data_IF_362177046391
#
_entry.id   IF_362177046391
#
_cell.length_a   1.000
_cell.length_b   1.000
_cell.length_c   1.000
_cell.angle_alpha   90.00
_cell.angle_beta   90.00
_cell.angle_gamma   90.00
#
_symmetry.space_group_name_H-M   'P 1'
#
loop_
_entity.id
_entity.type
_entity.pdbx_description
1 polymer ?
#
# COMPACT_ATOMS: atom_id res chain seq x y z
N UNK A 1 3.47 -16.92 1.25
CA UNK A 1 3.40 -17.45 2.21
C UNK A 1 2.58 -18.57 2.42
N UNK A 2 1.67 -18.58 1.01
CA UNK A 2 0.70 -19.82 1.50
C UNK A 2 1.60 -21.30 1.52
N UNK A 3 2.36 -21.49 0.81
CA UNK A 3 3.40 -22.69 0.78
C UNK A 3 3.98 -22.93 1.87
N UNK A 4 3.95 -23.07 3.07
CA UNK A 4 4.98 -23.05 4.49
C UNK A 4 4.04 -24.74 4.43
N UNK A 5 4.73 -25.96 4.49
CA UNK A 5 4.33 -27.39 5.23
C UNK A 5 4.79 -26.93 6.80
N UNK A 6 3.25 -27.58 7.48
CA UNK A 6 3.14 -26.91 8.85
C UNK A 6 4.96 -27.19 9.87
N UNK A 7 4.79 -28.37 9.23
CA UNK A 7 6.28 -29.22 9.90
C UNK A 7 7.44 -27.81 9.54
N UNK A 8 7.66 -27.39 8.39
CA UNK A 8 8.86 -26.92 8.73
C UNK A 8 8.75 -24.98 9.66
N UNK A 9 7.58 -24.98 9.59
CA UNK A 9 6.44 -23.67 10.27
C UNK A 9 7.04 -23.55 11.67
N UNK A 10 6.89 -25.09 12.35
CA UNK A 10 6.85 -26.07 13.74
C UNK A 10 8.27 -25.87 13.99
N UNK A 11 9.51 -26.28 13.35
CA UNK A 11 11.18 -26.45 13.48
C UNK A 11 11.41 -25.34 13.78
N UNK A 12 11.24 -23.70 12.95
CA UNK A 12 11.65 -22.70 13.65
C UNK A 12 11.02 -21.53 13.38
N UNK A 13 9.99 -21.43 14.40
CA UNK A 13 9.20 -19.92 14.66
C UNK A 13 9.74 -18.48 14.77
N UNK A 14 10.95 -18.13 15.32
CA UNK A 14 11.81 -17.53 15.62
C UNK A 14 11.80 -16.82 13.67
N UNK A 15 12.85 -17.41 13.32
CA UNK A 15 12.87 -17.22 11.89
C UNK A 15 11.69 -16.80 11.15
N UNK A 16 11.04 -17.22 11.20
CA UNK A 16 9.77 -16.88 10.38
C UNK A 16 9.55 -15.12 11.26
N UNK A 17 9.47 -15.45 12.43
CA UNK A 17 8.85 -13.94 13.21
C UNK A 17 9.54 -12.97 12.36
N UNK A 18 10.84 -13.76 12.69
CA UNK A 18 11.80 -12.27 12.50
C UNK A 18 11.76 -11.82 10.79
N UNK A 19 11.90 -12.68 10.05
CA UNK A 19 11.50 -12.21 8.49
C UNK A 19 10.27 -11.53 8.13
N UNK A 20 8.84 -11.83 9.15
CA UNK A 20 8.42 -11.25 9.31
C UNK A 20 8.43 -9.56 9.71
N UNK A 21 8.80 -9.84 10.81
CA UNK A 21 9.05 -8.46 11.58
C UNK A 21 10.18 -6.92 10.32
N UNK A 22 10.94 -8.00 9.52
CA UNK A 22 12.24 -7.09 9.03
C UNK A 22 11.01 -6.83 7.79
N UNK A 23 10.44 -7.68 7.09
CA UNK A 23 9.28 -7.63 5.81
C UNK A 23 8.55 -6.49 6.31
N UNK A 24 7.64 -6.20 6.86
CA UNK A 24 7.34 -5.45 7.62
C UNK A 24 7.05 -4.57 8.07
N UNK A 25 8.46 -4.26 8.90
CA UNK A 25 8.95 -2.85 8.85
C UNK A 25 10.05 -2.50 7.54
N UNK A 26 10.20 -3.04 6.83
CA UNK A 26 10.81 -2.65 4.94
C UNK A 26 9.34 -1.71 4.29
N UNK A 27 7.90 -2.26 4.50
CA UNK A 27 6.82 -1.97 4.01
C UNK A 27 6.75 -0.73 4.53
N UNK A 28 6.79 -0.58 5.44
CA UNK A 28 6.15 0.14 6.54
C UNK A 28 7.00 1.44 6.41
N UNK A 29 8.39 1.54 6.07
CA UNK A 29 9.39 2.32 5.79
C UNK A 29 8.75 3.01 4.38
N UNK A 30 8.43 1.97 3.48
CA UNK A 30 8.54 2.79 2.10
C UNK A 30 7.32 3.41 1.91
N UNK A 31 6.38 2.96 2.88
CA UNK A 31 4.63 3.83 2.67
C UNK A 31 4.97 5.07 3.46
N UNK A 32 5.80 5.13 4.90
CA UNK A 32 6.37 6.37 5.44
C UNK A 32 7.13 7.29 5.06
N UNK A 33 7.76 7.00 4.48
CA UNK A 33 9.47 7.64 3.87
C UNK A 33 8.77 8.12 2.35
N UNK A 34 8.53 7.52 1.64
CA UNK A 34 9.02 7.44 0.12
C UNK A 34 7.22 7.84 -0.21
N UNK A 35 6.45 7.87 -0.17
CA UNK A 35 4.61 7.66 -0.03
C UNK A 35 4.77 9.01 0.34
N UNK A 36 4.71 9.03 1.71
CA UNK A 36 3.95 9.81 2.71
C UNK A 36 5.00 11.10 2.46
N UNK A 37 6.43 11.10 3.18
CA UNK A 37 7.10 12.03 3.32
C UNK A 37 7.90 12.78 2.17
N UNK A 38 8.17 12.26 1.11
CA UNK A 38 9.12 12.46 0.05
C UNK A 38 8.08 12.94 -1.04
N UNK A 39 6.99 12.67 -0.90
CA UNK A 39 5.86 13.26 -1.67
C UNK A 39 5.64 14.28 -1.85
N UNK A 40 5.58 14.80 -0.55
CA UNK A 40 4.99 15.91 0.42
C UNK A 40 5.78 17.07 -0.03
N UNK A 41 7.21 16.58 0.43
CA UNK A 41 8.41 17.74 0.22
C UNK A 41 8.82 18.40 -0.92
N UNK A 42 8.30 17.07 -2.00
CA UNK A 42 8.76 17.75 -3.37
C UNK A 42 7.76 18.27 -3.70
N UNK A 43 6.34 18.06 -3.56
CA UNK A 43 4.87 19.09 -3.99
C UNK A 43 5.07 20.39 -3.14
N UNK A 44 5.96 20.74 -2.15
CA UNK A 44 5.94 21.95 -1.33
C UNK A 44 7.17 22.94 -2.17
N UNK A 45 8.33 21.74 -2.23
CA UNK A 45 9.45 22.32 -2.84
C UNK A 45 8.71 23.40 -4.69
N UNK A 46 7.93 22.25 -5.29
CA UNK A 46 7.37 23.11 -5.93
C UNK A 46 6.52 23.98 -6.26
N UNK A 47 5.37 23.97 -5.23
CA UNK A 47 4.70 24.89 -5.11
C UNK A 47 5.26 26.99 -4.69
N UNK A 48 6.53 26.63 -3.69
CA UNK A 48 7.41 27.22 -3.76
C UNK A 48 8.46 27.89 -4.71
N UNK A 49 8.54 27.24 -5.44
CA UNK A 49 8.92 27.44 -6.98
C UNK A 49 8.16 28.18 -7.63
N UNK A 50 7.08 27.86 -8.16
CA UNK A 50 5.66 28.48 -8.85
C UNK A 50 5.76 29.52 -7.79
N UNK A 51 5.84 29.96 -6.78
CA UNK A 51 5.52 31.12 -5.66
C UNK A 51 6.07 32.10 -6.07
N UNK A 52 7.57 31.80 -6.45
CA UNK A 52 9.08 32.30 -6.80
C UNK A 52 9.98 32.76 -5.12
N UNK A 53 9.39 32.14 -4.42
CA UNK A 53 9.99 32.11 -2.78
C UNK A 53 11.21 31.02 -3.03
N UNK A 54 12.32 31.67 -2.97
CA UNK A 54 14.03 30.78 -2.35
C UNK A 54 12.83 29.67 -1.17
N UNK A 55 12.94 28.37 -1.16
CA UNK A 55 12.77 28.18 -0.18
C UNK A 55 13.37 27.97 1.42
N UNK A 56 12.90 29.06 2.16
CA UNK A 56 12.96 28.84 3.53
C UNK A 56 12.55 27.54 4.02
N UNK A 57 13.56 26.72 4.42
CA UNK A 57 13.42 25.94 5.10
C UNK A 57 12.85 26.52 6.51
N UNK A 58 11.12 26.42 7.33
CA UNK A 58 11.43 27.02 8.46
C UNK A 58 11.87 25.94 9.15
N UNK A 59 13.22 26.20 9.64
CA UNK A 59 14.11 26.13 10.65
C UNK A 59 14.28 27.21 11.32
N UNK A 60 13.02 27.21 12.59
CA UNK A 60 12.62 27.96 13.50
C UNK A 60 14.21 27.82 14.53
N UNK A 61 15.11 28.34 13.94
CA UNK A 61 16.31 28.76 15.25
C UNK A 61 15.58 29.45 15.94
N UNK A 62 15.50 28.69 17.31
CA UNK A 62 15.47 29.90 18.70
C UNK A 62 16.48 29.95 18.97
N UNK A 63 17.31 30.78 18.80
CA UNK A 63 18.70 31.75 19.52
C UNK A 63 18.25 32.79 20.90
N UNK A 64 18.57 32.27 21.50
CA UNK A 64 18.06 33.09 22.64
C UNK A 64 19.18 34.68 22.88
N UNK A 65 18.27 35.84 22.98
CA UNK A 65 18.89 37.01 23.04
C UNK A 65 17.81 38.15 23.64
N UNK A 66 18.15 38.63 24.18
CA UNK A 66 17.26 39.94 24.70
C UNK A 66 16.85 40.87 24.05
N UNK A 67 15.50 41.79 24.25
CA UNK A 67 14.89 42.58 23.56
C UNK A 67 15.47 44.01 23.64
N UNK A 68 15.75 44.70 22.34
CA UNK A 68 15.72 45.97 22.51
C UNK A 68 14.52 46.58 21.87
N UNK A 69 14.20 47.63 22.52
CA UNK A 69 13.06 48.89 22.14
C UNK A 69 13.57 49.43 20.64
N UNK A 70 12.83 49.58 19.68
CA UNK A 70 12.37 50.45 18.85
C UNK A 70 11.43 50.18 17.92
N UNK A 71 10.34 51.22 17.19
CA UNK A 71 9.59 51.34 16.59
C UNK A 71 9.66 51.28 15.06
N UNK A 72 10.12 50.51 14.02
CA UNK A 72 9.58 50.94 12.74
C UNK A 72 8.21 49.95 12.31
N UNK A 73 7.55 50.92 11.54
CA UNK A 73 6.15 50.65 11.13
C UNK A 73 6.15 50.60 9.80
N UNK A 74 5.71 49.34 9.45
CA UNK A 74 5.07 49.77 7.46
C UNK A 74 3.80 48.94 8.24
N UNK A 75 2.80 49.64 7.92
CA UNK A 75 1.63 49.90 7.71
C UNK A 75 0.71 48.63 7.21
N UNK A 76 0.23 47.60 6.85
CA UNK A 76 -0.92 46.50 6.57
C UNK A 76 -2.15 46.55 7.63
N UNK A 77 -3.45 47.07 7.36
CA UNK A 77 -4.00 47.35 8.37
C UNK A 77 -5.23 45.90 8.23
N UNK A 78 -5.73 45.11 9.01
CA UNK A 78 -5.94 43.67 9.10
C UNK A 78 -7.88 43.83 8.43
N UNK A 79 -8.02 43.39 7.55
CA UNK A 79 -9.34 42.92 7.24
C UNK A 79 -9.62 41.86 7.81
N UNK A 80 -10.75 41.59 8.82
CA UNK A 80 -11.32 40.47 9.13
C UNK A 80 -12.30 39.52 8.38
N UNK A 81 -11.81 38.25 8.41
CA UNK A 81 -12.69 37.42 7.33
C UNK A 81 -12.74 36.04 8.49
N UNK A 82 -13.67 36.12 9.77
CA UNK A 82 -14.55 34.82 9.97
C UNK A 82 -15.04 33.81 8.62
N UNK A 83 -14.89 32.87 8.23
CA UNK A 83 -15.33 32.25 7.17
C UNK A 83 -14.84 30.55 7.03
N UNK A 84 -14.98 29.68 7.84
CA UNK A 84 -14.48 28.22 7.61
C UNK A 84 -14.75 28.56 5.80
N UNK A 85 -13.36 28.34 5.24
CA UNK A 85 -13.95 27.79 3.96
C UNK A 85 -12.18 26.95 3.34
N UNK A 86 -12.27 25.94 2.93
CA UNK A 86 -11.61 24.68 2.52
C UNK A 86 -10.34 25.35 1.14
N UNK A 87 -9.56 25.34 1.78
CA UNK A 87 -8.72 25.63 0.46
C UNK A 87 -9.32 24.45 -0.74
N UNK A 88 -9.94 25.51 -1.70
CA UNK A 88 -10.73 24.65 -2.40
C UNK A 88 -9.33 24.87 -4.12
N UNK A 89 -8.85 23.38 -4.33
CA UNK A 89 -7.53 23.39 -5.22
C UNK A 89 -8.49 24.03 -6.47
N UNK A 90 -8.38 25.28 -6.75
CA UNK A 90 -8.53 25.21 -8.24
C UNK A 90 -7.97 24.98 -9.33
N UNK A 91 -8.38 23.69 -10.01
CA UNK A 91 -7.89 23.56 -11.24
C UNK A 91 -7.94 24.92 -12.13
N UNK A 92 -6.93 25.05 -11.58
CA UNK A 92 -6.44 26.16 -13.03
C UNK A 92 -5.53 25.61 -14.09
N UNK A 93 -6.14 25.71 -15.19
CA UNK A 93 -5.32 25.03 -16.94
C UNK A 93 -4.24 26.12 -16.91
N UNK A 94 -3.14 25.46 -16.67
CA UNK A 94 -1.76 26.28 -16.89
C UNK A 94 -0.71 25.29 -17.71
N UNK A 95 -0.53 25.47 -19.02
CA UNK A 95 0.91 24.57 -19.78
C UNK A 95 1.43 24.85 -19.12
N UNK A 96 2.15 23.79 -18.20
CA UNK A 96 3.68 23.60 -18.41
C UNK A 96 3.63 21.80 -17.78
N UNK A 97 4.83 21.19 -18.51
CA UNK A 97 4.84 19.98 -18.75
C UNK A 97 5.42 19.56 -17.78
N UNK A 98 5.01 19.56 -16.50
CA UNK A 98 5.12 18.60 -15.32
C UNK A 98 4.45 19.31 -13.98
N UNK A 99 3.17 18.69 -14.52
CA UNK A 99 2.15 18.60 -13.24
C UNK A 99 1.82 17.74 -11.87
N UNK A 100 2.79 17.17 -11.14
CA UNK A 100 3.02 16.46 -10.21
C UNK A 100 4.49 16.28 -10.04
N UNK A 101 5.16 16.64 -9.45
CA UNK A 101 6.49 15.79 -8.81
C UNK A 101 6.22 15.15 -7.85
N UNK A 102 5.35 14.72 -6.90
CA UNK A 102 4.72 13.91 -6.25
C UNK A 102 4.52 12.56 -6.85
N UNK A 103 3.81 12.44 -7.79
CA UNK A 103 3.67 11.57 -8.67
C UNK A 103 4.85 10.52 -9.21
N UNK A 104 5.59 11.20 -9.56
CA UNK A 104 6.64 11.15 -10.29
C UNK A 104 7.93 10.22 -9.22
N UNK A 105 7.91 10.70 -8.41
CA UNK A 105 8.73 9.90 -6.72
C UNK A 105 8.08 8.45 -6.59
N UNK A 106 6.51 8.55 -6.35
CA UNK A 106 5.82 7.90 -5.88
C UNK A 106 6.13 6.43 -7.37
N UNK A 107 5.53 6.56 -8.76
CA UNK A 107 6.31 6.01 -9.97
C UNK A 107 7.54 5.26 -9.78
N UNK A 108 8.55 6.23 -9.53
CA UNK A 108 9.96 5.84 -9.31
C UNK A 108 10.36 4.70 -8.24
N UNK A 109 9.29 5.03 -6.94
CA UNK A 109 9.53 3.96 -6.09
C UNK A 109 9.02 2.55 -6.16
N UNK A 110 7.90 2.61 -6.97
CA UNK A 110 7.22 1.25 -7.50
C UNK A 110 8.21 0.70 -8.45
N UNK A 111 8.60 1.33 -9.19
CA UNK A 111 9.40 0.97 -10.38
C UNK A 111 10.40 -0.01 -9.71
N UNK A 112 11.02 0.66 -9.01
CA UNK A 112 12.60 -0.11 -7.92
C UNK A 112 11.94 -1.11 -7.01
N UNK A 113 10.44 -1.46 -6.56
CA UNK A 113 9.99 -2.25 -6.12
C UNK A 113 9.66 -3.31 -6.86
N UNK A 114 9.05 -3.41 -7.75
CA UNK A 114 8.76 -4.17 -9.42
C UNK A 114 10.14 -4.81 -9.90
N UNK A 115 11.44 -4.01 -9.63
CA UNK A 115 12.56 -4.78 -10.09
C UNK A 115 13.07 -5.71 -9.06
N UNK A 116 12.91 -5.62 -7.97
CA UNK A 116 13.02 -5.90 -6.33
C UNK A 116 12.18 -7.26 -6.66
N UNK A 117 11.05 -7.41 -6.48
CA UNK A 117 10.17 -8.64 -6.94
C UNK A 117 10.61 -9.13 -7.93
N UNK A 118 10.53 -8.90 -9.48
CA UNK A 118 11.34 -9.60 -10.46
C UNK A 118 12.54 -10.44 -10.28
N UNK A 119 13.87 -9.49 -9.63
CA UNK A 119 15.10 -10.73 -9.21
C UNK A 119 14.51 -11.52 -7.93
N UNK A 120 13.68 -11.28 -6.97
CA UNK A 120 13.02 -12.17 -6.33
C UNK A 120 12.62 -13.42 -6.86
N UNK A 121 11.95 -12.95 -7.56
CA UNK A 121 11.36 -14.21 -8.53
C UNK A 121 12.25 -15.12 -9.82
N UNK A 122 13.10 -14.62 -9.82
CA UNK A 122 14.12 -15.59 -10.35
C UNK A 122 14.84 -16.10 -10.11
N UNK A 123 14.98 -16.25 -8.64
CA UNK A 123 15.92 -16.47 -7.04
C UNK A 123 15.02 -17.58 -6.82
N UNK A 124 13.69 -17.40 -6.25
CA UNK A 124 12.97 -18.28 -5.40
C UNK A 124 12.44 -19.48 -6.20
N UNK A 125 12.36 -19.73 -7.17
CA UNK A 125 11.99 -20.70 -7.93
C UNK A 125 13.06 -21.93 -7.80
N UNK A 126 14.20 -21.65 -8.68
CA UNK A 126 15.48 -22.30 -8.52
C UNK A 126 15.99 -22.92 -7.39
N UNK A 127 15.64 -21.84 -6.42
CA UNK A 127 16.27 -22.02 -4.59
C UNK A 127 15.32 -23.11 -4.43
N UNK A 128 14.30 -23.04 -4.31
CA UNK A 128 13.20 -24.21 -3.52
C UNK A 128 12.59 -25.46 -4.67
N UNK A 129 13.33 -25.78 -5.39
CA UNK A 129 13.07 -26.96 -6.19
C UNK A 129 14.66 -27.62 -6.07
N UNK A 130 15.96 -26.95 -6.05
CA UNK A 130 17.11 -27.28 -5.71
C UNK A 130 17.77 -27.27 -4.44
N UNK A 131 17.29 -26.69 -3.28
CA UNK A 131 17.20 -26.46 -1.77
C UNK A 131 16.01 -26.01 -0.93
N UNK A 132 16.42 -26.75 -0.33
CA UNK A 132 14.66 -27.28 0.89
C UNK A 132 14.49 -25.84 1.27
N UNK A 133 13.24 -25.33 0.87
CA UNK A 133 12.21 -24.03 1.26
C UNK A 133 12.56 -23.72 2.59
N UNK A 134 13.18 -24.20 3.29
CA UNK A 134 13.74 -24.01 4.43
C UNK A 134 15.03 -22.77 4.53
N UNK A 135 16.11 -22.83 3.32
CA UNK A 135 17.22 -22.01 3.18
C UNK A 135 16.45 -20.48 2.72
N UNK A 136 15.82 -20.30 1.98
CA UNK A 136 15.07 -18.80 1.64
C UNK A 136 14.08 -18.73 3.08
N UNK A 137 13.83 -19.23 3.56
CA UNK A 137 13.40 -18.47 5.32
C UNK A 137 14.65 -18.22 6.13
N UNK A 138 15.82 -18.76 5.42
CA UNK A 138 16.93 -18.18 6.99
C UNK A 138 17.63 -17.92 6.42
N UNK A 139 17.40 -17.44 4.96
CA UNK A 139 18.65 -15.95 3.71
C UNK A 139 17.64 -14.69 4.04
N UNK A 140 16.33 -14.57 3.78
CA UNK A 140 15.51 -14.06 3.20
C UNK A 140 15.22 -12.85 4.40
N UNK A 141 15.17 -13.17 6.39
CA UNK A 141 15.26 -12.20 7.41
C UNK A 141 16.44 -11.33 7.03
N UNK A 142 17.75 -11.64 6.49
CA UNK A 142 19.35 -11.19 6.36
C UNK A 142 19.05 -9.78 5.26
N UNK A 143 18.68 -10.77 4.60
CA UNK A 143 18.42 -9.64 2.80
C UNK A 143 17.18 -8.61 3.58
N UNK A 144 16.31 -8.89 4.31
CA UNK A 144 15.31 -7.91 5.06
C UNK A 144 16.02 -6.98 5.67
N UNK A 145 17.00 -7.41 6.66
CA UNK A 145 17.52 -6.24 7.32
C UNK A 145 18.10 -5.56 6.76
N UNK A 146 18.43 -5.37 4.85
CA UNK A 146 18.94 -4.04 4.77
C UNK A 146 18.36 -2.90 4.92
N UNK A 147 17.12 -2.92 4.95
CA UNK A 147 16.04 -2.04 5.72
C UNK A 147 16.65 -1.28 6.54
N UNK A 148 17.52 -1.67 7.76
CA UNK A 148 18.20 -0.95 8.84
C UNK A 148 19.05 -0.27 8.28
N UNK A 149 19.58 -0.04 7.45
CA UNK A 149 21.27 0.53 6.88
C UNK A 149 20.39 1.95 7.00
N UNK A 150 18.93 2.18 6.21
CA UNK A 150 18.77 3.58 5.66
C UNK A 150 18.47 4.19 7.02
N UNK A 151 17.59 3.63 8.25
CA UNK A 151 17.14 3.71 9.31
C UNK A 151 18.56 4.65 10.26
N UNK A 152 19.37 3.68 9.89
CA UNK A 152 20.58 3.83 10.96
C UNK A 152 21.63 5.23 10.27
N UNK A 153 21.48 5.19 9.33
CA UNK A 153 22.53 6.40 8.54
C UNK A 153 21.51 7.63 8.35
N UNK A 154 19.88 7.59 8.89
CA UNK A 154 19.12 8.34 9.25
C UNK A 154 18.95 9.22 7.44
N UNK A 155 18.61 8.44 6.60
CA UNK A 155 17.95 9.02 5.41
C UNK A 155 17.14 9.82 5.37
N UNK A 156 15.88 8.94 7.05
CA UNK A 156 14.97 9.66 7.16
C UNK A 156 14.92 11.87 7.46
N UNK A 157 14.47 12.27 6.77
CA UNK A 157 14.20 13.73 6.51
C UNK A 157 13.56 14.73 7.63
N UNK A 158 13.58 13.82 8.67
CA UNK A 158 13.20 14.05 10.11
C UNK A 158 14.26 15.15 10.80
N UNK A 159 14.14 16.31 11.30
CA UNK A 159 14.88 16.62 12.44
C UNK A 159 15.01 15.90 13.68
N UNK A 160 16.69 15.41 13.18
CA UNK A 160 17.07 14.88 14.44
C UNK A 160 17.30 15.82 15.62
N UNK A 161 16.21 15.05 16.81
CA UNK A 161 16.13 15.83 17.93
C UNK A 161 17.22 15.55 18.88
N UNK A 162 17.44 16.64 19.62
CA UNK A 162 18.78 16.96 20.55
C UNK A 162 19.06 15.87 21.73
N UNK A 163 19.97 15.20 22.00
CA UNK A 163 20.11 14.31 22.70
C UNK A 163 19.24 14.16 23.82
N UNK A 164 18.91 15.14 24.85
CA UNK A 164 17.92 15.45 25.97
C UNK A 164 16.56 15.59 25.36
N UNK A 165 15.91 14.91 24.11
CA UNK A 165 14.61 15.09 24.07
C UNK A 165 14.26 13.89 22.73
N UNK A 166 15.26 13.47 22.23
CA UNK A 166 15.19 12.37 21.44
C UNK A 166 14.28 11.02 22.04
N UNK A 167 14.70 11.03 23.39
CA UNK A 167 13.71 9.74 23.87
C UNK A 167 12.66 9.94 24.80
N UNK A 168 11.86 11.50 24.51
CA UNK A 168 11.38 11.89 25.09
C UNK A 168 9.57 11.88 24.34
N UNK A 169 8.96 10.83 25.18
CA UNK A 169 7.30 10.75 24.37
C UNK A 169 6.90 12.27 24.01
N UNK A 170 6.63 12.22 23.07
CA UNK A 170 5.98 13.65 22.66
C UNK A 170 4.72 13.54 22.70
N UNK A 171 4.43 14.04 24.22
CA UNK A 171 2.63 13.65 24.91
C UNK A 171 1.91 14.69 23.80
N UNK A 172 2.42 15.82 23.39
CA UNK A 172 1.52 16.81 22.83
C UNK A 172 1.02 16.46 21.85
N UNK A 173 1.81 15.62 20.75
CA UNK A 173 1.61 15.19 19.23
C UNK A 173 0.39 14.44 19.89
N UNK A 174 0.77 13.48 20.33
CA UNK A 174 -0.20 12.10 21.12
C UNK A 174 -1.18 12.75 21.40
N UNK A 175 -1.19 13.66 22.24
CA UNK A 175 -2.57 13.93 23.01
C UNK A 175 -3.60 14.86 21.45
N UNK A 176 -2.92 15.96 20.46
CA UNK A 176 -3.49 15.94 19.34
C UNK A 176 -3.93 15.01 18.01
N UNK A 177 -3.18 13.90 18.29
CA UNK A 177 -3.50 13.05 17.62
C UNK A 177 -4.44 11.83 17.61
N UNK A 178 -4.68 12.00 18.96
CA UNK A 178 -5.43 10.57 19.99
C UNK A 178 -6.22 9.98 19.45
N UNK A 179 -7.43 10.71 18.87
CA UNK A 179 -8.69 9.95 17.94
C UNK A 179 -7.98 9.17 17.10
N UNK A 180 -6.99 9.59 15.95
CA UNK A 180 -6.09 9.50 14.84
C UNK A 180 -5.15 7.83 15.42
N UNK A 181 -4.45 7.83 16.49
CA UNK A 181 -3.68 7.08 16.79
C UNK A 181 -4.71 5.64 17.51
N UNK A 182 -5.95 5.93 18.49
CA UNK A 182 -7.11 5.29 18.51
C UNK A 182 -7.42 4.44 17.52
N UNK A 183 -8.05 5.01 16.25
CA UNK A 183 -8.48 4.05 15.03
C UNK A 183 -7.02 3.29 14.50
N UNK A 184 -6.07 3.89 14.53
CA UNK A 184 -4.64 2.87 14.16
C UNK A 184 -4.84 1.92 15.20
N UNK A 185 -4.89 2.29 16.34
CA UNK A 185 -4.45 0.57 17.20
C UNK A 185 -5.70 -0.05 17.36
N UNK A 186 -7.28 0.28 16.95
CA UNK A 186 -8.19 -0.41 16.87
C UNK A 186 -8.24 -1.18 15.05
N UNK A 187 -7.53 -0.62 14.16
CA UNK A 187 -7.34 -1.56 13.42
C UNK A 187 -6.28 -2.36 13.47
N UNK A 188 -5.63 -2.39 13.98
CA UNK A 188 -4.35 -3.49 14.59
C UNK A 188 -4.93 -4.56 15.34
N UNK A 189 -5.47 -4.07 16.52
CA UNK A 189 -6.16 -5.15 17.11
C UNK A 189 -7.34 -5.94 16.33
N UNK A 190 -8.51 -5.43 15.55
CA UNK A 190 -9.38 -6.15 14.83
C UNK A 190 -8.61 -6.96 13.70
N UNK A 191 -6.95 -6.82 13.10
CA UNK A 191 -6.47 -7.78 12.26
C UNK A 191 -5.68 -8.49 13.13
N UNK A 192 -5.38 -8.36 14.18
CA UNK A 192 -4.92 -9.24 15.09
C UNK A 192 -5.93 -10.41 15.95
N UNK A 193 -7.02 -9.55 15.94
CA UNK A 193 -8.33 -11.15 16.27
C UNK A 193 -8.65 -11.92 14.79
N UNK A 194 -8.23 -11.13 13.32
CA UNK A 194 -8.65 -11.57 12.18
C UNK A 194 -7.42 -12.83 12.02
N UNK A 195 -6.58 -12.58 12.87
CA UNK A 195 -5.38 -13.75 12.51
C UNK A 195 -5.94 -14.45 13.52
N UNK A 196 -6.24 -14.40 14.76
CA UNK A 196 -6.13 -15.40 15.70
C UNK A 196 -7.57 -16.35 15.55
N UNK A 197 -8.81 -15.77 14.81
CA UNK A 197 -10.03 -16.43 14.15
C UNK A 197 -9.56 -17.40 13.28
N UNK A 198 -8.38 -16.80 12.45
CA UNK A 198 -7.45 -17.61 11.16
C UNK A 198 -6.84 -18.82 11.64
N UNK A 199 -6.35 -18.69 12.66
CA UNK A 199 -5.75 -19.72 13.72
C UNK A 199 -6.48 -20.53 14.21
N UNK A 200 -7.03 -20.44 14.75
CA UNK A 200 -7.64 -20.99 15.89
C UNK A 200 -9.09 -21.73 15.51
N UNK A 201 -10.03 -21.15 14.93
CA UNK A 201 -11.66 -20.88 15.08
C UNK A 201 -11.79 -21.32 13.01
N UNK A 202 -13.13 -22.44 12.93
CA UNK A 202 -13.80 -21.85 12.23
C UNK A 202 -13.91 -21.36 10.65
N UNK A 203 -13.99 -21.59 9.55
CA UNK A 203 -14.13 -20.74 8.62
C UNK A 203 -15.02 -19.29 9.24
N UNK A 204 -16.28 -19.81 9.58
CA UNK A 204 -17.51 -18.87 9.86
C UNK A 204 -16.94 -17.53 11.26
N UNK A 205 -16.02 -18.02 11.80
CA UNK A 205 -15.51 -16.96 13.11
C UNK A 205 -14.48 -16.02 11.93
N UNK A 206 -13.95 -16.30 11.02
CA UNK A 206 -13.26 -15.64 10.42
C UNK A 206 -13.69 -14.60 9.91
N UNK A 207 -14.73 -14.72 9.01
CA UNK A 207 -15.83 -14.27 8.11
C UNK A 207 -16.41 -13.36 9.54
N UNK A 208 -16.83 -13.49 10.61
CA UNK A 208 -17.90 -13.09 11.44
C UNK A 208 -16.95 -11.76 12.35
N UNK A 209 -15.31 -12.27 12.33
CA UNK A 209 -14.32 -10.88 13.03
C UNK A 209 -14.50 -10.21 11.89
N UNK A 210 -14.27 -10.64 10.28
CA UNK A 210 -14.17 -9.46 9.13
C UNK A 210 -15.20 -8.86 9.04
N UNK A 211 -16.73 -9.25 8.97
CA UNK A 211 -17.77 -8.25 8.70
C UNK A 211 -17.77 -7.62 10.13
N UNK A 212 -17.99 -8.24 11.50
CA UNK A 212 -17.71 -7.24 12.67
C UNK A 212 -16.91 -5.98 12.44
N UNK A 213 -15.73 -6.50 12.44
CA UNK A 213 -14.65 -5.16 12.26
C UNK A 213 -14.83 -4.46 11.58
N UNK A 214 -15.26 -4.69 10.34
CA UNK A 214 -15.73 -3.70 8.80
C UNK A 214 -16.81 -2.83 9.86
N UNK A 215 -17.91 -3.08 10.22
CA UNK A 215 -18.94 -2.79 10.71
C UNK A 215 -18.58 -1.41 11.75
N UNK A 216 -17.16 -2.15 12.76
CA UNK A 216 -16.83 -1.34 13.75
C UNK A 216 -16.38 -0.19 13.06
N UNK A 217 -15.16 -0.51 12.48
CA UNK A 217 -13.99 0.07 11.76
C UNK A 217 -14.36 1.73 11.06
N UNK A 218 -15.40 1.43 9.72
CA UNK A 218 -15.95 2.50 8.95
C UNK A 218 -16.40 3.41 9.84
N UNK A 219 -17.67 3.18 10.59
CA UNK A 219 -18.09 4.04 11.37
C UNK A 219 -17.10 5.05 11.80
N UNK A 220 -16.28 4.15 12.86
CA UNK A 220 -15.12 4.76 13.47
C UNK A 220 -14.28 5.57 12.81
N UNK A 221 -14.21 5.56 11.44
CA UNK A 221 -13.24 5.87 10.75
C UNK A 221 -13.80 7.61 10.16
N UNK A 222 -15.22 7.49 9.58
CA UNK A 222 -16.11 8.69 9.73
C UNK A 222 -16.31 9.62 11.25
N UNK A 223 -15.92 8.87 12.29
CA UNK A 223 -15.87 10.16 13.64
C UNK A 223 -14.88 10.35 13.56
N UNK A 224 -13.60 10.38 13.33
CA UNK A 224 -12.17 10.44 13.36
C UNK A 224 -11.65 11.42 12.23
N UNK A 225 -11.82 10.67 11.22
CA UNK A 225 -11.24 11.13 9.63
C UNK A 225 -11.91 12.79 9.15
N UNK A 226 -11.37 13.43 8.66
CA UNK A 226 -12.10 14.43 7.83
C UNK A 226 -12.94 13.91 7.15
N UNK A 227 -14.12 14.32 6.36
CA UNK A 227 -15.36 13.76 5.77
C UNK A 227 -14.44 13.26 4.06
N UNK A 228 -13.74 14.15 3.63
CA UNK A 228 -13.49 14.08 2.36
C UNK A 228 -12.18 12.69 2.30
N UNK A 229 -11.49 12.70 3.05
CA UNK A 229 -10.58 11.44 4.17
C UNK A 229 -11.48 10.44 3.95
N UNK A 230 -12.51 10.30 5.00
CA UNK A 230 -12.83 9.27 5.43
C UNK A 230 -13.67 8.64 3.66
N UNK A 231 -14.34 9.50 3.08
CA UNK A 231 -15.20 8.69 1.81
C UNK A 231 -13.88 8.40 1.21
N UNK A 232 -12.77 8.47 0.99
CA UNK A 232 -11.48 8.37 0.10
C UNK A 232 -10.99 7.04 1.10
N UNK A 233 -11.02 6.78 2.25
CA UNK A 233 -10.69 5.55 2.79
C UNK A 233 -11.63 4.54 3.05
N UNK A 234 -12.99 4.97 3.24
CA UNK A 234 -14.11 3.91 2.21
C UNK A 234 -14.15 3.01 1.57
N UNK A 235 -13.68 4.02 0.28
CA UNK A 235 -13.51 4.10 -1.07
C UNK A 235 -12.75 2.63 -1.46
N UNK A 236 -11.50 3.00 -0.83
CA UNK A 236 -10.13 2.10 -1.16
C UNK A 236 -10.63 0.59 -0.49
N UNK A 237 -11.03 0.84 0.86
CA UNK A 237 -11.27 -0.15 1.75
C UNK A 237 -12.32 -1.25 0.73
N UNK A 238 -13.61 -0.62 0.37
CA UNK A 238 -14.32 -1.38 -0.43
C UNK A 238 -14.15 -1.78 -1.49
N UNK A 239 -13.60 -0.99 -2.49
CA UNK A 239 -12.42 -1.93 -3.76
C UNK A 239 -11.89 -3.15 -3.47
N UNK A 240 -11.19 -3.08 -2.09
CA UNK A 240 -10.48 -4.17 -1.96
C UNK A 240 -11.58 -5.49 -1.42
N UNK A 241 -12.17 -4.88 -0.18
CA UNK A 241 -13.11 -5.67 0.39
C UNK A 241 -13.80 -6.47 -0.86
N UNK A 242 -14.64 -5.84 -1.71
CA UNK A 242 -15.42 -6.56 -2.63
C UNK A 242 -14.48 -7.37 -4.31
N UNK A 243 -13.11 -7.11 -3.81
CA UNK A 243 -12.35 -7.59 -5.05
C UNK A 243 -12.43 -9.43 -4.36
N UNK A 244 -13.38 -10.05 -4.13
CA UNK A 244 -13.38 -11.30 -3.92
C UNK A 244 -12.28 -12.14 -3.85
N UNK A 245 -11.15 -12.79 -3.08
CA UNK A 245 -10.27 -13.49 -3.80
C UNK A 245 -10.21 -14.67 -3.63
N UNK A 246 -10.26 -15.66 -4.53
CA UNK A 246 -10.50 -17.53 -4.83
C UNK A 246 -9.15 -18.08 -4.24
N UNK A 247 -8.31 -17.45 -4.06
CA UNK A 247 -6.51 -17.86 -4.30
C UNK A 247 -7.04 -19.00 -3.56
N UNK A 248 -7.08 -19.25 -2.10
CA UNK A 248 -6.83 -20.58 -1.35
C UNK A 248 -7.63 -21.50 -2.06
N UNK A 249 -8.81 -21.33 -2.69
CA UNK A 249 -9.39 -22.76 -3.62
C UNK A 249 -8.72 -22.95 -4.73
N UNK A 250 -8.49 -21.58 -5.65
CA UNK A 250 -8.08 -21.94 -6.84
C UNK A 250 -6.55 -22.36 -7.16
N UNK A 251 -5.58 -22.22 -5.60
CA UNK A 251 -4.24 -23.31 -5.55
C UNK A 251 -4.51 -24.24 -5.79
N UNK A 252 -5.31 -24.85 -4.84
CA UNK A 252 -6.23 -26.32 -5.42
C UNK A 252 -6.33 -27.10 -6.27
N UNK A 253 -7.20 -25.92 -6.71
CA UNK A 253 -7.92 -26.87 -8.14
C UNK A 253 -6.51 -26.41 -9.35
N UNK A 254 -5.83 -25.72 -9.30
CA UNK A 254 -4.56 -25.65 -10.42
C UNK A 254 -4.04 -26.74 -10.10
N UNK A 255 -3.30 -27.28 -8.92
CA UNK A 255 -2.17 -28.05 -8.69
C UNK A 255 -2.30 -29.61 -8.27
N UNK A 256 -3.58 -29.23 -7.99
CA UNK A 256 -4.43 -30.63 -7.65
C UNK A 256 -4.16 -32.01 -9.07
N UNK A 257 -3.44 -33.26 -8.35
CA UNK A 257 -3.24 -34.21 -8.91
C UNK A 257 -4.88 -35.06 -9.58
N UNK A 258 -4.17 -35.80 -11.07
CA UNK A 258 -4.97 -36.27 -11.84
C UNK A 258 -6.38 -37.08 -10.93
N UNK A 259 -6.08 -37.92 -9.77
CA UNK A 259 -6.93 -38.61 -8.91
C UNK A 259 -7.70 -37.37 -8.08
N UNK A 260 -7.60 -36.21 -7.77
CA UNK A 260 -8.26 -35.30 -6.95
C UNK A 260 -9.19 -34.63 -8.01
N UNK A 261 -8.85 -33.97 -9.35
CA UNK A 261 -9.66 -33.42 -10.01
C UNK A 261 -9.33 -33.91 -11.28
N UNK A 262 -10.44 -34.55 -11.41
CA UNK A 262 -10.28 -35.42 -13.04
C UNK A 262 -10.06 -34.62 -13.98
N UNK A 263 -9.40 -34.64 -15.14
CA UNK A 263 -9.60 -33.83 -16.36
C UNK A 263 -8.84 -31.99 -15.66
N UNK A 264 -8.51 -31.86 -14.14
CA UNK A 264 -8.05 -30.30 -14.17
C UNK A 264 -6.66 -29.54 -15.01
N UNK A 265 -6.27 -28.15 -14.80
CA UNK A 265 -5.33 -27.67 -14.85
C UNK A 265 -3.65 -28.75 -15.28
N UNK A 266 -3.55 -29.57 -13.72
CA UNK A 266 -2.75 -30.29 -13.65
C UNK A 266 -1.30 -29.42 -13.54
N UNK A 267 -1.13 -27.95 -12.60
CA UNK A 267 0.09 -27.16 -12.74
C UNK A 267 1.07 -27.76 -12.06
N UNK A 268 2.45 -27.37 -12.48
CA UNK A 268 3.66 -28.10 -11.82
C UNK A 268 4.14 -27.05 -10.91
N UNK A 269 4.94 -26.78 -9.78
CA UNK A 269 4.59 -25.90 -8.39
C UNK A 269 5.58 -24.77 -9.21
N UNK A 270 6.59 -25.60 -9.78
CA UNK A 270 8.00 -24.07 -10.94
C UNK A 270 6.83 -23.26 -11.46
N UNK A 271 5.68 -23.91 -12.12
CA UNK A 271 4.92 -23.11 -13.28
C UNK A 271 3.82 -22.66 -12.49
N UNK A 272 3.71 -22.70 -11.61
CA UNK A 272 2.54 -21.98 -11.11
C UNK A 272 3.27 -21.00 -9.73
N UNK A 273 4.44 -21.26 -9.37
CA UNK A 273 4.57 -20.27 -8.06
C UNK A 273 5.64 -19.43 -9.06
N UNK A 274 7.03 -20.15 -9.64
CA UNK A 274 7.73 -18.96 -10.43
C UNK A 274 7.22 -18.43 -11.51
N UNK A 275 7.15 -19.38 -12.55
CA UNK A 275 6.52 -18.47 -14.22
C UNK A 275 5.78 -17.07 -13.87
N UNK A 276 5.00 -17.79 -13.16
CA UNK A 276 3.32 -16.98 -13.14
C UNK A 276 3.96 -15.58 -12.17
N UNK A 277 4.63 -15.77 -10.83
CA UNK A 277 5.51 -14.20 -10.17
C UNK A 277 6.08 -13.74 -11.27
N UNK A 278 6.86 -14.23 -12.27
CA UNK A 278 7.73 -13.45 -13.40
C UNK A 278 6.47 -12.66 -13.99
N UNK A 279 5.67 -13.26 -14.75
CA UNK A 279 4.67 -12.76 -15.54
C UNK A 279 3.71 -11.70 -15.17
N UNK A 280 3.68 -12.17 -13.39
CA UNK A 280 2.88 -10.87 -12.52
C UNK A 280 3.79 -9.71 -12.79
N UNK A 281 5.17 -9.92 -12.12
CA UNK A 281 5.76 -8.74 -12.25
C UNK A 281 6.21 -8.01 -14.11
N UNK A 282 6.13 -8.68 -14.83
CA UNK A 282 5.99 -7.91 -16.14
C UNK A 282 4.83 -7.33 -16.19
N UNK A 283 3.14 -7.89 -15.47
CA UNK A 283 2.48 -7.43 -15.63
C UNK A 283 2.38 -5.86 -14.90
N UNK A 284 2.95 -5.92 -13.66
CA UNK A 284 2.84 -4.89 -13.03
C UNK A 284 3.82 -3.83 -14.01
N UNK A 285 4.89 -4.12 -14.73
CA UNK A 285 5.62 -3.46 -15.41
C UNK A 285 4.88 -2.81 -16.10
N UNK A 286 3.68 -3.19 -16.69
CA UNK A 286 2.92 -2.64 -17.72
C UNK A 286 2.05 -1.68 -17.07
N UNK A 287 0.97 -2.12 -15.84
CA UNK A 287 0.24 -1.57 -15.40
C UNK A 287 1.14 0.16 -14.52
N UNK A 288 2.10 -0.09 -14.87
CA UNK A 288 3.19 1.11 -14.41
C UNK A 288 2.98 1.96 -15.56
N UNK A 289 3.23 1.46 -16.63
CA UNK A 289 3.42 2.28 -17.98
C UNK A 289 2.12 2.93 -18.53
N UNK A 290 0.90 1.87 -18.29
CA UNK A 290 -0.03 2.33 -18.98
C UNK A 290 -0.69 4.08 -17.79
N UNK A 291 -0.26 3.49 -16.80
CA UNK A 291 -0.45 4.27 -15.42
C UNK A 291 0.44 5.75 -16.00
N UNK A 292 1.96 5.79 -15.93
CA UNK A 292 2.29 6.91 -16.31
C UNK A 292 1.86 7.56 -17.82
N UNK A 293 1.92 6.84 -18.75
CA UNK A 293 1.56 7.14 -20.15
C UNK A 293 0.09 7.82 -20.10
N UNK A 294 -0.88 7.10 -19.57
CA UNK A 294 -2.14 7.61 -19.90
C UNK A 294 -3.34 7.88 -18.94
N UNK A 295 -3.01 7.21 -17.77
CA UNK A 295 -3.97 7.85 -16.15
C UNK A 295 -3.08 9.05 -15.78
N UNK A 296 -2.05 9.21 -15.56
CA UNK A 296 -1.52 10.15 -14.75
C UNK A 296 -1.88 11.64 -14.65
N UNK A 297 -2.43 12.01 -16.10
CA UNK A 297 -2.97 13.35 -16.33
C UNK A 297 -4.20 12.95 -16.60
N UNK A 298 -4.89 12.49 -16.05
CA UNK A 298 -6.50 12.23 -15.94
C UNK A 298 -6.58 12.85 -14.80
N UNK A 299 -8.07 13.42 -14.57
CA UNK A 299 -8.99 13.72 -13.25
C UNK A 299 -8.89 12.77 -12.48
N UNK A 300 -8.98 12.98 -11.12
CA UNK A 300 -8.69 11.34 -10.59
C UNK A 300 -10.03 10.91 -10.23
N UNK A 301 -11.16 11.13 -10.67
CA UNK A 301 -12.96 11.13 -10.49
C UNK A 301 -12.46 9.99 -12.05
N UNK A 302 -12.28 10.38 -12.83
CA UNK A 302 -12.12 9.57 -14.10
C UNK A 302 -11.19 8.39 -14.17
N UNK A 303 -9.98 8.71 -13.74
CA UNK A 303 -9.32 7.45 -13.39
C UNK A 303 -9.90 6.53 -12.10
N UNK A 304 -10.35 6.80 -11.40
CA UNK A 304 -11.11 6.05 -10.53
C UNK A 304 -12.15 5.00 -10.88
N UNK A 305 -12.91 5.89 -11.81
CA UNK A 305 -13.74 5.13 -12.66
C UNK A 305 -13.57 4.44 -13.68
N UNK A 306 -12.63 4.44 -13.88
CA UNK A 306 -12.11 3.75 -15.59
C UNK A 306 -11.28 2.52 -14.69
N UNK A 307 -10.29 2.60 -14.00
CA UNK A 307 -9.41 1.59 -13.05
C UNK A 307 -10.64 0.42 -12.93
N UNK A 308 -11.64 1.07 -12.10
CA UNK A 308 -12.52 0.35 -11.01
C UNK A 308 -13.75 -0.76 -12.58
N UNK A 309 -13.73 -0.45 -13.71
CA UNK A 309 -14.22 -0.80 -15.09
C UNK A 309 -13.50 -1.73 -15.23
N UNK A 310 -12.19 -1.22 -15.06
CA UNK A 310 -11.30 -2.30 -16.00
C UNK A 310 -11.37 -3.59 -14.44
N UNK A 311 -11.27 -3.56 -13.71
CA UNK A 311 -11.20 -4.49 -12.45
C UNK A 311 -12.26 -5.11 -12.52
N UNK A 312 -13.63 -4.10 -12.41
CA UNK A 312 -14.83 -5.49 -12.57
C UNK A 312 -14.73 -6.55 -14.12
N UNK A 313 -13.77 -6.14 -15.38
CA UNK A 313 -14.36 -6.75 -16.19
C UNK A 313 -12.41 -7.70 -16.25
N UNK A 314 -11.91 -7.34 -15.60
CA UNK A 314 -10.53 -8.31 -15.47
C UNK A 314 -11.39 -9.48 -14.28
N UNK A 315 -11.96 -9.64 -13.16
CA UNK A 315 -12.54 -10.26 -12.56
C UNK A 315 -13.81 -11.10 -13.07
N UNK A 316 -13.86 -10.60 -14.20
CA UNK A 316 -15.41 -11.39 -15.10
C UNK A 316 -14.31 -12.71 -15.95
N UNK A 317 -13.18 -12.51 -15.94
CA UNK A 317 -11.80 -13.63 -17.01
C UNK A 317 -11.83 -14.31 -16.49
N UNK A 318 -11.53 -14.41 -14.56
CA UNK A 318 -11.46 -15.42 -13.77
C UNK A 318 -12.56 -16.32 -12.98
N UNK A 319 -13.76 -15.90 -13.73
CA UNK A 319 -15.12 -17.22 -13.74
C UNK A 319 -15.04 -17.56 -15.32
N UNK A 320 -14.28 -17.04 -16.12
CA UNK A 320 -14.32 -17.67 -17.40
C UNK A 320 -13.42 -19.11 -17.11
N UNK A 321 -12.12 -18.54 -16.51
CA UNK A 321 -11.27 -19.50 -16.43
C UNK A 321 -11.96 -20.66 -15.48
N UNK A 322 -12.06 -20.63 -14.63
CA UNK A 322 -13.16 -21.45 -13.53
C UNK A 322 -14.62 -22.16 -14.01
N UNK A 323 -15.37 -21.03 -15.09
CA UNK A 323 -15.86 -22.44 -15.77
C UNK A 323 -15.72 -23.07 -16.65
N UNK A 324 -14.89 -23.02 -17.24
CA UNK A 324 -13.23 -23.92 -18.43
C UNK A 324 -13.98 -23.24 -19.54
N UNK A 325 -14.57 -22.24 -19.79
CA UNK A 325 -15.01 -21.74 -21.22
C UNK A 325 -13.57 -21.42 -22.07
N UNK A 326 -12.90 -21.27 -21.52
CA UNK A 326 -11.41 -21.42 -22.33
C UNK A 326 -11.31 -22.46 -23.18
N UNK A 327 -11.38 -23.61 -22.43
CA UNK A 327 -11.06 -24.42 -23.39
C UNK A 327 -12.45 -25.08 -24.17
N UNK A 328 -13.53 -24.89 -23.84
CA UNK A 328 -14.39 -24.73 -25.08
C UNK A 328 -14.05 -23.68 -26.18
N UNK A 329 -13.45 -22.87 -25.99
CA UNK A 329 -12.98 -21.89 -27.29
C UNK A 329 -11.73 -22.38 -27.75
N UNK A 330 -10.78 -23.71 -27.26
CA UNK A 330 -9.79 -24.12 -27.82
C UNK A 330 -8.44 -23.08 -26.62
N UNK A 331 -8.45 -22.55 -26.47
CA UNK A 331 -7.48 -22.10 -25.17
C UNK A 331 -6.94 -22.82 -24.28
N UNK A 332 -5.48 -23.19 -24.72
CA UNK A 332 -4.89 -24.08 -23.34
C UNK A 332 -5.23 -23.33 -21.86
N UNK A 333 -5.51 -24.30 -20.97
CA UNK A 333 -5.32 -24.10 -19.58
C UNK A 333 -4.18 -23.01 -19.22
N UNK A 334 -3.04 -23.81 -19.39
CA UNK A 334 -1.70 -23.07 -19.29
C UNK A 334 -1.95 -21.20 -19.38
N UNK A 335 -2.35 -21.43 -21.05
CA UNK A 335 -2.08 -19.80 -21.41
C UNK A 335 -3.10 -18.94 -20.81
N UNK A 336 -4.55 -19.46 -20.65
CA UNK A 336 -5.96 -18.50 -19.84
C UNK A 336 -4.95 -18.29 -18.41
N UNK A 337 -4.28 -19.37 -18.06
CA UNK A 337 -3.54 -18.94 -16.48
C UNK A 337 -2.84 -17.66 -16.67
N UNK A 338 -1.59 -18.01 -17.24
CA UNK A 338 -0.49 -16.98 -17.79
C UNK A 338 -1.26 -15.65 -17.63
N UNK A 339 -2.33 -15.36 -18.62
CA UNK A 339 -2.78 -14.03 -18.87
C UNK A 339 -3.56 -13.78 -18.30
N UNK A 340 -4.58 -14.43 -17.75
CA UNK A 340 -5.53 -14.30 -16.88
C UNK A 340 -5.69 -13.91 -15.27
N UNK A 341 -4.69 -15.02 -15.02
CA UNK A 341 -4.93 -15.21 -13.18
C UNK A 341 -3.90 -14.49 -13.07
N UNK A 342 -2.43 -14.67 -13.79
CA UNK A 342 -1.21 -13.97 -13.42
C UNK A 342 -0.81 -12.81 -13.87
N UNK A 343 -1.05 -12.00 -15.18
CA UNK A 343 -0.49 -11.24 -15.47
C UNK A 343 -1.80 -9.80 -15.78
N UNK A 344 -2.97 -10.25 -15.67
CA UNK A 344 -3.91 -8.95 -15.80
C UNK A 344 -4.27 -8.90 -14.61
N UNK A 345 -4.47 -9.07 -13.30
CA UNK A 345 -4.98 -9.07 -12.14
C UNK A 345 -3.75 -7.60 -11.62
N UNK A 346 -2.10 -8.26 -11.78
CA UNK A 346 -1.27 -7.41 -11.41
C UNK A 346 -0.89 -6.24 -12.25
N UNK A 347 -0.88 -5.98 -13.72
CA UNK A 347 -2.05 -4.71 -14.36
C UNK A 347 -2.64 -3.77 -13.81
N UNK A 348 -3.90 -4.38 -13.57
CA UNK A 348 -4.81 -3.71 -12.91
C UNK A 348 -4.78 -2.95 -11.72
N UNK A 349 -4.09 -3.83 -10.86
CA UNK A 349 -3.70 -3.78 -9.20
C UNK A 349 -2.84 -2.56 -9.27
N UNK A 350 -2.32 -2.73 -10.19
CA UNK A 350 -1.10 -1.24 -10.37
C UNK A 350 -1.49 0.02 -10.42
N UNK A 351 -2.95 -0.15 -11.57
CA UNK A 351 -3.45 0.49 -12.70
C UNK A 351 -4.25 1.70 -11.31
N UNK A 352 -4.79 1.07 -10.13
CA UNK A 352 -5.75 0.90 -9.45
C UNK A 352 -4.95 1.78 -8.23
N UNK A 353 -4.18 1.08 -8.01
CA UNK A 353 -2.75 1.75 -6.92
C UNK A 353 -2.54 2.74 -6.36
N UNK A 354 -1.93 3.53 -7.87
CA UNK A 354 -1.20 4.55 -8.04
C UNK A 354 -2.09 5.57 -7.91
N UNK A 355 -3.47 6.11 -8.34
CA UNK A 355 -4.13 6.77 -8.18
C UNK A 355 -4.86 7.29 -6.80
N UNK A 356 -4.90 5.82 -6.16
CA UNK A 356 -5.17 5.38 -4.51
C UNK A 356 -4.27 6.41 -3.89
N UNK A 357 -2.68 6.63 -3.82
CA UNK A 357 -1.34 6.43 -3.52
C UNK A 357 -1.41 8.03 -3.81
N UNK A 358 -1.60 8.55 -5.12
CA UNK A 358 -1.46 9.84 -5.04
C UNK A 358 -2.81 11.03 -4.73
N UNK A 359 -4.54 10.64 -4.41
CA UNK A 359 -5.19 11.01 -3.91
C UNK A 359 -4.98 11.15 -2.24
N UNK A 360 -4.01 10.16 -1.77
CA UNK A 360 -4.29 10.08 -0.30
C UNK A 360 -2.98 10.95 0.12
N UNK A 361 -1.89 10.88 -0.80
CA UNK A 361 -0.46 12.27 -0.15
C UNK A 361 -1.35 13.60 -0.71
N UNK A 362 -2.62 13.93 -1.42
CA UNK A 362 -3.20 14.76 -1.50
C UNK A 362 -3.93 15.31 -0.74
N UNK A 363 -4.86 15.18 -0.07
CA UNK A 363 -5.71 14.69 1.20
C UNK A 363 -5.07 14.67 2.80
N UNK A 364 -3.78 14.51 2.82
CA UNK A 364 -3.24 14.65 4.17
C UNK A 364 -3.47 15.65 4.70
N UNK A 365 -4.06 15.47 5.94
CA UNK A 365 -3.41 16.90 6.87
C UNK A 365 -1.84 17.34 7.04
N UNK A 366 -2.00 18.46 6.89
CA UNK A 366 -0.58 18.72 7.55
C UNK A 366 -0.35 18.28 8.88
N UNK A 367 1.37 18.01 8.77
CA UNK A 367 1.89 17.22 10.10
C UNK A 367 1.37 16.25 10.62
N UNK A 368 0.75 15.30 9.78
CA UNK A 368 0.09 14.20 9.97
C UNK A 368 -0.06 13.17 8.60
N UNK A 369 0.79 13.26 7.85
CA UNK A 369 0.74 12.96 6.59
C UNK A 369 0.88 11.46 6.59
N UNK A 370 2.17 11.21 7.26
CA UNK A 370 2.19 9.57 7.56
C UNK A 370 1.69 8.88 8.11
N UNK A 371 0.94 9.36 9.22
CA UNK A 371 -0.22 8.87 10.36
C UNK A 371 -1.14 8.67 8.96
N UNK A 372 -1.92 9.46 8.82
CA UNK A 372 -2.74 9.58 7.88
C UNK A 372 -2.72 8.21 6.76
N UNK A 373 -1.29 8.15 6.26
CA UNK A 373 -1.07 7.26 4.83
C UNK A 373 -1.33 5.71 5.77
N UNK A 374 -0.34 5.68 6.93
CA UNK A 374 -0.76 4.64 7.51
C UNK A 374 -1.89 3.49 7.62
N UNK A 375 -2.65 4.46 8.16
CA UNK A 375 -4.17 4.63 9.10
C UNK A 375 -4.83 3.89 7.43
N UNK A 376 -5.19 4.60 6.40
CA UNK A 376 -5.66 4.27 5.14
C UNK A 376 -5.07 3.36 4.61
N UNK A 377 -3.93 2.88 4.39
CA UNK A 377 -3.31 1.78 3.62
C UNK A 377 -3.63 0.64 4.94
N UNK A 378 -3.76 0.39 6.34
CA UNK A 378 -3.54 -0.09 7.05
C UNK A 378 -5.71 -0.88 6.85
N UNK A 379 -6.35 0.30 6.79
CA UNK A 379 -7.66 -0.24 5.95
C UNK A 379 -8.02 -0.40 4.81
N UNK A 380 -7.21 -0.75 3.44
CA UNK A 380 -7.07 -0.66 2.44
C UNK A 380 -6.36 -2.51 2.69
N UNK A 381 -5.14 -2.95 3.49
CA UNK A 381 -4.57 -3.99 3.61
C UNK A 381 -5.80 -5.39 4.40
N UNK A 382 -6.67 -4.41 5.42
CA UNK A 382 -8.06 -4.81 6.38
C UNK A 382 -8.82 -5.18 5.24
N UNK A 383 -9.25 -4.90 4.44
CA UNK A 383 -10.30 -4.68 3.16
C UNK A 383 -9.60 -6.41 1.96
N UNK A 384 -8.58 -5.82 1.78
CA UNK A 384 -8.05 -7.12 1.06
C UNK A 384 -8.18 -8.32 2.07
N UNK A 385 -8.12 -8.48 3.36
CA UNK A 385 -8.15 -9.52 4.29
C UNK A 385 -9.75 -10.04 4.34
N UNK A 386 -10.47 -9.17 4.13
CA UNK A 386 -11.97 -9.32 4.32
C UNK A 386 -12.31 -9.85 2.98
N UNK A 387 -11.74 -9.44 1.90
CA UNK A 387 -11.89 -10.12 0.51
C UNK A 387 -11.29 -11.72 0.73
N UNK A 388 -10.40 -12.27 0.97
CA UNK A 388 -10.10 -13.64 1.32
C UNK A 388 -10.18 -14.55 2.39
N UNK A 389 -11.18 -13.57 3.15
CA UNK A 389 -12.31 -14.19 4.43
C UNK A 389 -13.41 -14.64 4.13
N UNK A 390 -14.47 -13.79 2.81
CA UNK A 390 -15.45 -14.28 2.07
C UNK A 390 -14.92 -15.00 0.74
N UNK A 391 -13.90 -15.09 0.14
CA UNK A 391 -13.54 -15.92 -0.75
C UNK A 391 -13.10 -17.51 -0.45
#
# INVERSE_FOLDING_TARGET
MAVLPRDVARATPQIGALGFFFVSVGVAIIDLLVEAKYAEIMRQKHLAALAGGTPQLAVKDRTDGPVPSEIETVTATPQSVEGSTAVEVADSEGDSTDKDPASKVVTYVWMCTIVGWFLASCMIGPIADNFSVQLVFCVGPFLAAQVLIPILKGYLPETRLPPGEANKFQRDKFQKGKAVFGLAFATAVVALALALAGLVGPPETKLAVAVGGSLILLPLAFRVLPWRLACVNVYLFVSEALYVSLQGATDYWYTAGPECVPGGPHFTYTYYQSFAHIVSTFGCMLGLFFFHSFIRNWRMRKAFWATTIIKTAACSLDIFILLRWNVRVGIPDKVAFIFGDAMLPSIVWLMEYMPGQLLVSKLAPPDMESTTFAILEGFRMFGSTVSRAVG
#
